data_IF_455824561951
#
_entry.id   IF_455824561951
#
_cell.length_a   1.000
_cell.length_b   1.000
_cell.length_c   1.000
_cell.angle_alpha   90.00
_cell.angle_beta   90.00
_cell.angle_gamma   90.00
#
_symmetry.space_group_name_H-M   'P 1'
#
loop_
_entity.id
_entity.type
_entity.pdbx_description
1 polymer ?
#
# COMPACT_ATOMS: atom_id res chain seq x y z
N UNK A 1 16.85 16.23 52.55
CA UNK A 1 15.01 16.40 53.41
C UNK A 1 15.24 17.28 51.81
N UNK A 2 14.06 16.81 51.20
CA UNK A 2 13.04 17.45 50.02
C UNK A 2 12.85 16.20 48.96
N UNK A 3 11.90 15.27 48.78
CA UNK A 3 11.04 14.72 48.11
C UNK A 3 9.85 14.05 48.83
N UNK A 4 8.89 14.98 49.66
CA UNK A 4 7.77 14.96 49.44
C UNK A 4 6.40 15.48 49.25
N UNK A 5 6.71 16.43 48.48
CA UNK A 5 5.92 17.29 48.56
C UNK A 5 5.19 17.67 47.24
N UNK A 6 5.55 16.51 45.98
CA UNK A 6 5.08 16.09 44.57
C UNK A 6 4.15 15.26 44.12
N UNK A 7 3.55 14.41 45.01
CA UNK A 7 2.51 13.70 44.94
C UNK A 7 1.05 14.73 44.64
N UNK A 8 1.06 15.61 45.56
CA UNK A 8 -0.89 16.10 45.62
C UNK A 8 -1.17 16.90 43.92
N UNK A 9 -0.14 17.53 43.23
CA UNK A 9 0.22 18.11 42.02
C UNK A 9 0.34 17.03 40.91
N UNK A 10 1.08 15.89 40.97
CA UNK A 10 1.43 15.18 40.05
C UNK A 10 -0.26 14.19 39.69
N UNK A 11 -0.80 13.58 40.72
CA UNK A 11 -2.28 13.44 40.86
C UNK A 11 -3.03 14.32 40.18
N UNK A 12 -3.00 15.33 40.63
CA UNK A 12 -3.79 16.14 39.92
C UNK A 12 -4.11 16.37 38.39
N UNK A 13 -2.85 16.38 37.77
CA UNK A 13 -2.38 16.49 36.37
C UNK A 13 -2.89 15.59 35.59
N UNK A 14 -2.67 13.96 36.55
CA UNK A 14 -3.12 12.99 35.75
C UNK A 14 -4.95 12.38 35.79
N UNK A 15 -5.11 12.79 36.48
CA UNK A 15 -6.45 12.99 36.67
C UNK A 15 -7.42 13.93 35.86
N UNK A 16 -6.65 15.33 35.70
CA UNK A 16 -7.08 16.23 34.57
C UNK A 16 -6.81 15.87 33.34
N UNK A 17 -5.31 14.99 32.92
CA UNK A 17 -5.61 14.47 32.27
C UNK A 17 -6.71 13.39 31.37
N UNK A 18 -7.03 12.45 32.78
CA UNK A 18 -7.89 11.43 32.28
C UNK A 18 -9.68 11.94 32.12
N UNK A 19 -9.59 13.40 32.60
CA UNK A 19 -11.18 13.80 32.57
C UNK A 19 -11.06 14.26 30.73
N UNK A 20 -9.99 15.05 30.70
CA UNK A 20 -10.06 15.63 29.60
C UNK A 20 -10.08 14.65 28.14
N UNK A 21 -9.32 13.64 28.46
CA UNK A 21 -9.24 12.30 27.45
C UNK A 21 -10.85 11.24 27.51
N UNK A 22 -10.94 11.31 28.47
CA UNK A 22 -12.81 10.69 28.18
C UNK A 22 -13.58 11.82 27.88
N UNK A 23 -13.72 13.12 28.40
CA UNK A 23 -14.31 13.79 27.53
C UNK A 23 -14.13 14.38 26.21
N UNK A 24 -13.12 14.02 25.43
CA UNK A 24 -13.40 14.32 23.80
C UNK A 24 -13.44 12.72 23.39
N UNK A 25 -13.59 11.69 24.40
CA UNK A 25 -13.84 10.23 23.39
C UNK A 25 -15.42 10.24 23.87
N UNK A 26 -16.31 10.58 24.40
CA UNK A 26 -17.48 10.75 24.48
C UNK A 26 -18.11 11.93 23.48
N UNK A 27 -17.59 12.17 23.32
CA UNK A 27 -18.14 14.00 22.59
C UNK A 27 -17.83 13.81 20.80
N UNK A 28 -17.00 12.39 20.07
CA UNK A 28 -17.19 12.05 18.58
C UNK A 28 -18.22 11.21 18.47
N UNK A 29 -19.33 11.81 18.30
CA UNK A 29 -19.90 10.59 17.78
C UNK A 29 -19.32 9.94 16.61
N UNK A 30 -19.40 8.49 15.82
CA UNK A 30 -18.99 8.40 14.94
C UNK A 30 -18.84 8.58 13.97
N UNK A 31 -18.04 9.58 13.12
CA UNK A 31 -17.89 10.72 12.16
C UNK A 31 -18.38 9.55 11.03
N UNK A 32 -19.25 9.92 10.52
CA UNK A 32 -19.87 9.51 8.95
C UNK A 32 -18.82 8.95 7.94
N UNK A 33 -17.69 8.23 8.01
CA UNK A 33 -16.74 7.87 7.52
C UNK A 33 -17.33 8.51 5.85
N UNK A 34 -17.30 9.60 5.22
CA UNK A 34 -17.31 9.96 4.13
C UNK A 34 -16.72 9.02 3.42
N UNK A 35 -17.28 8.32 2.36
CA UNK A 35 -16.62 7.36 1.26
C UNK A 35 -15.83 8.86 0.36
N UNK A 36 -14.83 8.74 0.38
CA UNK A 36 -13.95 9.61 -0.24
C UNK A 36 -14.14 9.01 -1.37
N UNK A 37 -13.95 9.66 -2.80
CA UNK A 37 -13.71 9.47 -4.12
C UNK A 37 -12.29 8.99 -3.87
N UNK A 38 -12.22 7.11 -4.34
CA UNK A 38 -11.08 6.64 -4.77
C UNK A 38 -10.02 7.06 -6.07
N UNK A 39 -9.46 7.25 -5.84
CA UNK A 39 -8.64 7.65 -7.13
C UNK A 39 -7.87 6.55 -7.46
N UNK A 40 -7.38 6.68 -9.09
CA UNK A 40 -6.65 5.86 -9.95
C UNK A 40 -5.77 5.36 -9.10
N UNK A 41 -4.81 6.32 -8.41
CA UNK A 41 -3.39 6.07 -8.15
C UNK A 41 -3.20 5.45 -6.72
N UNK A 42 -4.70 5.48 -6.05
CA UNK A 42 -4.75 4.63 -4.55
C UNK A 42 -5.53 3.44 -5.11
N UNK A 43 -6.56 3.27 -5.78
CA UNK A 43 -6.83 1.84 -6.17
C UNK A 43 -5.60 1.31 -7.07
N UNK A 44 -4.66 1.69 -7.52
CA UNK A 44 -3.64 1.34 -8.31
C UNK A 44 -2.55 0.46 -7.42
N UNK A 45 -2.46 1.82 -6.03
CA UNK A 45 -1.64 1.09 -5.20
C UNK A 45 -2.05 -0.18 -4.14
N UNK A 46 -3.65 0.01 -3.74
CA UNK A 46 -3.50 -1.11 -3.22
C UNK A 46 -3.79 -2.48 -4.03
N UNK A 47 -4.02 -2.05 -5.36
CA UNK A 47 -4.26 -3.43 -6.40
C UNK A 47 -2.52 -4.14 -6.33
N UNK A 48 -1.63 -3.57 -6.30
CA UNK A 48 -0.51 -3.59 -6.68
C UNK A 48 0.86 -4.18 -5.52
N UNK A 49 0.12 -4.14 -4.26
CA UNK A 49 0.80 -4.22 -3.17
C UNK A 49 1.16 -5.74 -2.38
N UNK A 50 -0.03 -6.28 -3.48
CA UNK A 50 -0.02 -8.06 -2.97
C UNK A 50 -0.25 -8.42 -4.39
N UNK A 51 0.01 -7.95 -5.45
CA UNK A 51 0.60 -8.38 -6.73
C UNK A 51 1.65 -9.45 -7.25
N UNK A 52 1.49 -10.65 -7.54
CA UNK A 52 2.00 -11.42 -8.32
C UNK A 52 1.65 -11.81 -9.74
N UNK A 53 2.87 -12.38 -10.56
CA UNK A 53 2.05 -12.69 -11.82
C UNK A 53 1.95 -13.93 -11.62
N UNK A 54 0.70 -14.63 -12.77
CA UNK A 54 0.41 -16.12 -12.54
C UNK A 54 0.69 -16.45 -14.28
N UNK A 55 0.50 -17.61 -14.84
CA UNK A 55 1.06 -18.40 -15.80
C UNK A 55 0.67 -19.76 -16.02
N UNK A 56 -0.54 -20.06 -16.96
CA UNK A 56 -1.21 -20.87 -17.23
C UNK A 56 0.37 -22.31 -18.12
N UNK A 57 1.60 -22.01 -18.64
CA UNK A 57 2.33 -22.21 -19.06
C UNK A 57 3.74 -22.06 -18.42
N UNK A 58 3.75 -21.81 -17.66
CA UNK A 58 5.16 -21.03 -16.52
C UNK A 58 4.81 -21.63 -15.35
N UNK A 59 5.06 -22.86 -15.12
CA UNK A 59 5.06 -23.15 -13.28
C UNK A 59 6.02 -23.10 -12.75
N UNK A 60 7.25 -22.64 -13.27
CA UNK A 60 8.21 -21.70 -12.08
C UNK A 60 7.92 -20.06 -12.03
N UNK A 61 6.66 -19.66 -12.80
CA UNK A 61 6.42 -18.14 -12.74
C UNK A 61 5.81 -18.46 -11.49
N UNK A 62 5.26 -19.49 -11.47
CA UNK A 62 3.93 -19.22 -10.49
C UNK A 62 4.48 -19.83 -9.52
N UNK A 63 5.63 -20.60 -9.18
CA UNK A 63 6.18 -21.20 -7.85
C UNK A 63 7.21 -19.46 -7.16
N UNK A 64 7.79 -18.81 -8.20
CA UNK A 64 8.60 -17.87 -7.96
C UNK A 64 7.57 -17.08 -7.26
N UNK A 65 6.48 -16.54 -7.66
CA UNK A 65 5.46 -15.56 -7.40
C UNK A 65 4.83 -16.05 -5.67
N UNK A 66 4.38 -17.32 -5.44
CA UNK A 66 4.45 -17.54 -4.31
C UNK A 66 5.35 -17.09 -3.73
N UNK A 67 6.42 -17.75 -3.68
CA UNK A 67 7.79 -17.19 -3.43
C UNK A 67 7.91 -15.81 -2.90
N UNK A 68 7.59 -15.45 -3.43
CA UNK A 68 7.60 -13.70 -3.34
C UNK A 68 6.64 -13.45 -2.08
N UNK A 69 5.34 -13.85 -2.37
CA UNK A 69 4.26 -13.18 -1.70
C UNK A 69 4.61 -13.97 -0.61
N UNK A 70 5.27 -15.25 -0.10
CA UNK A 70 5.51 -15.56 1.23
C UNK A 70 6.13 -14.93 2.05
N UNK A 71 7.85 -14.51 1.27
CA UNK A 71 9.12 -13.44 1.23
C UNK A 71 8.24 -12.30 1.96
N UNK A 72 7.47 -11.62 1.44
CA UNK A 72 6.57 -10.17 1.91
C UNK A 72 5.81 -10.43 3.22
N UNK A 73 5.38 -11.81 2.96
CA UNK A 73 4.29 -12.04 4.55
C UNK A 73 5.48 -12.06 5.95
N UNK A 74 6.70 -12.77 5.26
CA UNK A 74 7.18 -13.06 6.09
C UNK A 74 8.34 -11.87 6.65
N UNK A 75 8.48 -10.84 5.39
CA UNK A 75 8.93 -9.54 5.69
C UNK A 75 10.48 -9.69 5.44
N UNK A 76 11.19 -10.51 4.55
CA UNK A 76 12.29 -10.88 4.43
C UNK A 76 13.08 -9.58 3.29
N UNK A 77 14.05 -9.28 3.80
CA UNK A 77 14.88 -8.32 3.24
C UNK A 77 14.80 -8.13 1.78
N UNK A 78 14.56 -9.54 0.75
CA UNK A 78 14.74 -9.68 -0.54
C UNK A 78 13.24 -9.09 -1.03
N UNK A 79 12.67 -9.78 -0.31
CA UNK A 79 11.20 -9.45 -0.86
C UNK A 79 10.62 -8.06 -0.60
N UNK A 80 10.88 -7.76 0.51
CA UNK A 80 10.85 -6.15 0.68
C UNK A 80 11.51 -5.39 -0.33
N UNK A 81 12.75 -5.57 -0.95
CA UNK A 81 13.67 -4.94 -1.65
C UNK A 81 13.09 -4.88 -2.83
N UNK A 82 12.26 -5.94 -2.93
CA UNK A 82 11.76 -6.35 -4.65
C UNK A 82 10.51 -5.51 -4.86
N UNK A 83 9.98 -5.51 -3.76
CA UNK A 83 8.34 -4.18 -3.32
C UNK A 83 8.72 -3.10 -4.16
N UNK A 84 9.76 -2.60 -2.90
CA UNK A 84 10.46 -1.12 -2.91
C UNK A 84 10.69 -0.51 -4.54
N UNK A 85 11.50 -1.95 -5.04
CA UNK A 85 11.75 -1.67 -6.65
C UNK A 85 10.78 -1.40 -7.72
N UNK A 86 9.56 -1.86 -7.32
CA UNK A 86 8.34 -1.52 -8.34
C UNK A 86 7.57 -0.48 -8.09
N UNK A 87 6.80 -0.21 -9.03
CA UNK A 87 6.05 0.91 -9.36
C UNK A 87 4.65 0.23 -8.55
N UNK A 88 4.15 0.99 -7.27
CA UNK A 88 3.06 0.36 -6.61
C UNK A 88 1.58 1.31 -7.60
N UNK A 89 2.14 2.76 -7.95
CA UNK A 89 1.14 4.12 -8.70
C UNK A 89 1.73 4.63 -9.28
N UNK A 90 0.68 5.18 -10.86
CA UNK A 90 1.20 5.82 -11.77
C UNK A 90 1.07 7.04 -11.39
N UNK A 91 1.91 8.63 -11.55
CA UNK A 91 1.91 9.28 -11.61
C UNK A 91 1.26 10.08 -12.87
N UNK A 92 1.07 11.31 -13.33
CA UNK A 92 0.57 11.94 -14.72
C UNK A 92 -0.20 11.37 -15.50
N UNK A 93 -1.24 10.54 -15.17
CA UNK A 93 -2.30 9.78 -15.46
C UNK A 93 -2.92 10.87 -16.84
N UNK A 94 -3.04 12.28 -16.09
CA UNK A 94 -4.00 13.29 -17.26
C UNK A 94 -2.66 13.89 -18.14
N UNK A 95 -1.47 13.64 -17.76
CA UNK A 95 -0.86 14.67 -18.46
C UNK A 95 -0.08 13.95 -19.40
N UNK A 96 -0.94 12.36 -19.67
CA UNK A 96 0.17 11.60 -20.13
C UNK A 96 1.34 10.74 -20.48
N UNK A 97 2.06 10.83 -18.66
CA UNK A 97 3.13 10.08 -18.34
C UNK A 97 2.14 8.78 -17.96
N UNK A 98 3.12 7.60 -19.17
CA UNK A 98 2.30 6.69 -19.75
C UNK A 98 3.52 5.24 -18.91
N UNK A 99 4.68 5.93 -18.19
CA UNK A 99 5.53 4.60 -18.57
C UNK A 99 6.18 5.14 -16.87
N UNK A 100 5.76 3.82 -16.05
CA UNK A 100 6.71 3.72 -14.63
C UNK A 100 7.36 2.90 -14.79
N UNK A 101 8.83 2.90 -14.96
CA UNK A 101 9.85 2.21 -14.58
C UNK A 101 10.29 1.14 -13.09
N UNK A 102 9.78 2.01 -12.34
CA UNK A 102 10.15 1.91 -10.95
C UNK A 102 12.03 2.10 -10.78
N UNK A 103 12.27 1.77 -9.65
CA UNK A 103 13.75 1.45 -9.35
C UNK A 103 14.54 -0.26 -10.20
N UNK A 104 14.85 0.42 -11.49
CA UNK A 104 15.12 -0.87 -12.64
C UNK A 104 16.32 -1.03 -12.04
N UNK A 105 17.39 -1.14 -11.63
CA UNK A 105 18.51 -1.43 -11.39
C UNK A 105 18.79 -2.32 -9.71
N UNK A 106 17.80 -2.02 -9.21
CA UNK A 106 17.55 -2.49 -7.52
C UNK A 106 16.91 -3.77 -8.01
N UNK A 107 16.04 -3.96 -8.55
CA UNK A 107 14.95 -5.03 -8.64
C UNK A 107 15.83 -6.24 -9.62
N UNK A 108 16.84 -5.78 -10.63
CA UNK A 108 17.33 -6.65 -11.52
C UNK A 108 18.58 -7.65 -10.33
N UNK A 109 19.15 -6.46 -9.32
CA UNK A 109 20.18 -7.05 -8.71
C UNK A 109 19.67 -8.17 -7.18
N UNK A 110 18.48 -7.96 -7.21
CA UNK A 110 17.37 -8.96 -6.62
C UNK A 110 17.90 -10.77 -6.86
N UNK A 111 18.55 -11.43 -5.62
CA UNK A 111 18.87 -12.87 -5.58
C UNK A 111 18.71 -13.44 -5.02
N UNK A 112 17.92 -14.49 -5.00
CA UNK A 112 17.58 -15.87 -3.33
C UNK A 112 18.07 -16.57 -4.24
N UNK A 113 19.51 -17.21 -3.25
CA UNK A 113 20.33 -18.60 -3.92
C UNK A 113 19.56 -19.67 -3.77
N UNK A 114 18.74 -19.43 -2.59
CA UNK A 114 18.42 -21.10 -2.02
C UNK A 114 17.44 -21.62 -3.20
N UNK A 115 16.53 -20.60 -3.61
CA UNK A 115 15.83 -20.62 -4.62
C UNK A 115 15.94 -20.72 -6.03
N UNK A 116 17.16 -19.94 -5.90
CA UNK A 116 17.44 -19.47 -7.64
C UNK A 116 16.49 -17.98 -8.05
N UNK A 117 15.61 -17.28 -7.23
CA UNK A 117 15.38 -16.67 -7.84
C UNK A 117 15.96 -15.20 -8.05
N UNK A 118 15.18 -14.75 -9.14
CA UNK A 118 16.29 -13.53 -9.79
C UNK A 118 14.93 -12.57 -9.97
N UNK A 119 15.36 -11.39 -9.57
CA UNK A 119 14.53 -9.69 -9.84
C UNK A 119 14.63 -9.76 -11.61
N UNK A 120 13.05 -9.86 -12.05
CA UNK A 120 13.45 -9.57 -13.87
C UNK A 120 12.64 -8.35 -13.74
N UNK A 121 12.75 -7.24 -14.49
CA UNK A 121 12.19 -6.27 -14.98
C UNK A 121 10.74 -6.67 -15.61
N UNK A 122 9.58 -6.03 -15.90
CA UNK A 122 8.40 -6.04 -16.38
C UNK A 122 7.34 -5.13 -16.35
N UNK A 123 7.30 -4.32 -18.05
CA UNK A 123 6.18 -3.43 -17.93
C UNK A 123 5.03 -3.85 -18.31
N UNK A 124 3.97 -3.79 -17.00
CA UNK A 124 2.97 -4.28 -17.56
C UNK A 124 1.70 -2.82 -17.45
N UNK A 125 1.03 -3.61 -19.21
CA UNK A 125 0.15 -2.18 -19.55
C UNK A 125 -0.99 -2.32 -19.03
N UNK A 126 -1.59 -1.05 -18.30
CA UNK A 126 -3.06 -1.16 -17.73
C UNK A 126 -3.71 -0.29 -18.58
N UNK A 127 -4.80 -0.63 -18.66
CA UNK A 127 -5.78 -0.02 -19.50
C UNK A 127 -7.24 0.45 -18.16
N UNK A 128 -7.49 2.09 -18.45
CA UNK A 128 -8.01 2.47 -17.41
C UNK A 128 -9.54 3.03 -18.13
N UNK A 129 -10.59 2.37 -18.22
CA UNK A 129 -11.58 3.02 -18.62
C UNK A 129 -12.78 3.08 -18.00
N UNK A 130 -14.15 3.63 -17.53
CA UNK A 130 -15.43 3.40 -17.04
C UNK A 130 -15.49 1.99 -17.20
N UNK A 131 -16.39 1.40 -16.69
CA UNK A 131 -17.44 0.14 -16.61
C UNK A 131 -18.84 0.99 -17.37
N UNK A 132 -18.84 0.23 -18.76
CA UNK A 132 -20.34 0.57 -18.79
C UNK A 132 -21.67 -0.30 -18.05
N UNK A 133 -21.12 -0.55 -17.62
CA UNK A 133 -22.67 -1.42 -16.36
C UNK A 133 -22.22 -0.04 -15.32
N UNK A 134 -21.93 1.24 -14.82
CA UNK A 134 -21.69 1.72 -14.01
C UNK A 134 -21.56 3.29 -14.82
N UNK A 135 -20.95 3.34 -15.79
CA UNK A 135 -21.40 4.57 -16.55
C UNK A 135 -21.57 4.86 -18.12
N UNK A 136 -23.14 3.95 -18.59
CA UNK A 136 -23.22 4.01 -19.50
C UNK A 136 -23.19 5.18 -20.98
N UNK A 137 -23.54 6.30 -20.07
CA UNK A 137 -23.47 7.57 -20.63
C UNK A 137 -22.32 7.92 -21.32
N UNK A 138 -20.69 7.43 -20.50
CA UNK A 138 -19.70 7.66 -21.20
C UNK A 138 -19.77 7.39 -22.69
N UNK A 139 -20.45 6.22 -22.82
CA UNK A 139 -20.00 5.20 -24.46
C UNK A 139 -21.46 6.02 -25.75
N UNK A 140 -22.48 6.59 -24.84
CA UNK A 140 -23.34 7.33 -25.39
C UNK A 140 -23.11 8.21 -26.77
N UNK A 141 -23.20 8.47 -27.93
CA UNK A 141 -22.53 8.99 -29.06
C UNK A 141 -23.12 10.64 -28.77
N UNK A 142 -22.92 11.46 -29.04
CA UNK A 142 -23.23 13.03 -28.74
C UNK A 142 -24.52 13.26 -29.27
#
# INVERSE_FOLDING_TARGET
SRCRSQSRAMLLRCAVLLTVVVSTALANPPTERSVGVRWVSQALAEAMMDFAPTSDNNPKCNLHSSLYLQGLANSTLWAVQMLDSATLSVGGLLTGDVYALGHYDQCLDVYVPETRLRGQHCLATMRYAPSPAVYPQYYAPP
#
